data_IF_525393119775
#
_entry.id   IF_525393119775
#
_cell.length_a   1.000
_cell.length_b   1.000
_cell.length_c   1.000
_cell.angle_alpha   90.00
_cell.angle_beta   90.00
_cell.angle_gamma   90.00
#
_symmetry.space_group_name_H-M   'P 1'
#
loop_
_entity.id
_entity.type
_entity.pdbx_description
1 polymer ?
#
# COMPACT_ATOMS: atom_id res chain seq x y z
N UNK A 1 64.06 -15.17 -12.12
CA UNK A 1 63.83 -15.43 -13.21
C UNK A 1 62.41 -16.04 -13.31
N UNK A 2 61.24 -15.14 -14.23
CA UNK A 2 60.04 -16.13 -14.16
C UNK A 2 59.92 -17.12 -14.06
N UNK A 3 58.57 -17.34 -13.18
CA UNK A 3 57.45 -18.03 -14.05
C UNK A 3 56.12 -19.32 -12.94
N UNK A 4 54.48 -18.71 -12.80
CA UNK A 4 53.65 -18.79 -12.75
C UNK A 4 53.66 -20.13 -13.22
N UNK A 5 52.83 -21.36 -12.61
CA UNK A 5 51.32 -20.85 -12.48
C UNK A 5 50.56 -21.91 -11.52
N UNK A 6 49.28 -21.72 -11.04
CA UNK A 6 48.18 -21.93 -10.61
C UNK A 6 47.85 -23.79 -10.73
N UNK A 7 46.93 -24.24 -9.48
CA UNK A 7 45.59 -24.85 -9.13
C UNK A 7 45.04 -25.62 -7.99
N UNK A 8 44.06 -25.50 -7.51
CA UNK A 8 43.10 -26.35 -6.80
C UNK A 8 43.01 -25.57 -5.93
N UNK A 9 41.93 -25.25 -5.64
CA UNK A 9 40.29 -24.94 -4.81
C UNK A 9 39.79 -25.65 -4.27
N UNK A 10 39.87 -25.24 -3.04
CA UNK A 10 38.49 -25.95 -1.90
C UNK A 10 37.35 -26.14 -2.28
N UNK A 11 36.12 -27.73 -1.71
CA UNK A 11 34.50 -27.85 -1.92
C UNK A 11 34.74 -27.12 -0.53
N UNK A 12 33.80 -26.14 -0.94
CA UNK A 12 32.85 -25.04 0.31
C UNK A 12 31.28 -25.57 0.12
N UNK A 13 31.31 -26.99 0.95
CA UNK A 13 29.78 -27.14 0.72
C UNK A 13 28.69 -25.99 1.36
N UNK A 14 28.17 -26.06 0.41
CA UNK A 14 26.97 -24.82 0.37
C UNK A 14 25.83 -25.46 1.23
N UNK A 15 25.76 -25.44 2.69
CA UNK A 15 24.67 -25.63 3.55
C UNK A 15 23.31 -24.57 2.99
N UNK A 16 22.23 -24.85 2.14
CA UNK A 16 20.95 -24.15 2.00
C UNK A 16 20.77 -24.40 3.46
N UNK A 17 20.13 -23.44 3.81
CA UNK A 17 19.65 -23.24 4.94
C UNK A 17 18.29 -23.14 4.31
N UNK A 18 17.23 -24.04 4.48
CA UNK A 18 15.66 -24.09 4.41
C UNK A 18 15.43 -23.05 5.04
N UNK A 19 14.84 -21.62 4.71
CA UNK A 19 13.87 -21.05 5.58
C UNK A 19 12.96 -22.15 6.25
N UNK A 20 12.61 -22.23 7.76
CA UNK A 20 11.68 -22.73 8.13
C UNK A 20 10.21 -22.15 7.50
N UNK A 21 9.60 -23.04 7.11
CA UNK A 21 8.60 -22.67 6.74
C UNK A 21 7.25 -22.43 7.96
N UNK A 22 7.31 -21.16 8.32
CA UNK A 22 5.87 -20.67 9.44
C UNK A 22 4.88 -22.30 9.26
N UNK A 23 3.77 -22.18 10.37
CA UNK A 23 2.49 -23.29 9.81
C UNK A 23 1.94 -22.48 8.67
N UNK A 24 1.74 -23.16 7.83
CA UNK A 24 0.94 -23.03 6.29
C UNK A 24 -0.49 -23.32 7.39
N UNK A 25 -1.37 -21.66 7.02
CA UNK A 25 -2.54 -21.56 7.34
C UNK A 25 -3.48 -22.12 6.65
N UNK A 26 -4.22 -23.12 7.09
CA UNK A 26 -4.85 -24.31 6.10
C UNK A 26 -5.47 -23.67 5.48
N UNK A 27 -5.15 -23.78 3.64
CA UNK A 27 -5.69 -23.68 2.53
C UNK A 27 -7.04 -23.24 2.23
N UNK A 28 -7.23 -22.05 2.96
CA UNK A 28 -8.97 -21.68 2.59
C UNK A 28 -9.07 -21.31 0.84
N UNK A 29 -10.26 -21.92 0.64
CA UNK A 29 -10.56 -21.32 -0.44
C UNK A 29 -11.22 -19.80 -0.61
N UNK A 30 -10.58 -18.56 -1.14
CA UNK A 30 -10.83 -17.55 -1.21
C UNK A 30 -12.16 -16.91 -1.73
N UNK A 31 -12.93 -16.25 -1.28
CA UNK A 31 -14.36 -16.04 -1.67
C UNK A 31 -13.81 -14.80 -2.98
N UNK A 32 -12.83 -14.08 -3.36
CA UNK A 32 -12.44 -13.20 -4.18
C UNK A 32 -10.76 -13.70 -3.85
N UNK A 33 -10.19 -13.28 -5.30
CA UNK A 33 -8.69 -12.99 -5.42
C UNK A 33 -8.19 -12.17 -6.61
N UNK A 34 -8.10 -10.63 -6.31
CA UNK A 34 -6.88 -10.47 -7.61
C UNK A 34 -5.37 -10.16 -7.74
N UNK A 35 -5.54 -10.50 -8.90
CA UNK A 35 -3.83 -10.36 -8.59
C UNK A 35 -3.33 -9.88 -10.08
N UNK A 36 -1.66 -9.34 -9.60
CA UNK A 36 -1.23 -8.46 -10.82
C UNK A 36 -2.16 -7.20 -11.32
N UNK A 37 -2.39 -6.62 -10.22
CA UNK A 37 -3.56 -5.81 -10.24
C UNK A 37 -2.75 -3.96 -10.98
N UNK A 38 -1.29 -4.23 -10.80
CA UNK A 38 -0.31 -2.86 -10.87
C UNK A 38 -0.03 -2.78 -12.71
N UNK A 39 -1.11 -3.98 -13.85
CA UNK A 39 -1.23 -3.79 -14.96
C UNK A 39 -2.67 -3.44 -15.02
N UNK A 40 -3.29 -2.80 -14.55
CA UNK A 40 -4.85 -2.69 -14.73
C UNK A 40 -4.52 -1.09 -15.54
N UNK A 41 -5.45 -1.01 -16.38
CA UNK A 41 -5.46 0.27 -17.16
C UNK A 41 -5.50 1.38 -16.40
N UNK A 42 -4.99 2.65 -16.79
CA UNK A 42 -4.85 3.71 -16.02
C UNK A 42 -5.76 4.45 -16.43
N UNK A 43 -6.71 4.94 -15.44
CA UNK A 43 -7.68 6.44 -15.31
C UNK A 43 -7.63 7.10 -14.58
N UNK A 44 -6.27 8.23 -15.01
CA UNK A 44 -6.26 8.97 -13.80
C UNK A 44 -6.93 10.17 -13.62
N UNK A 45 -7.77 10.60 -15.03
CA UNK A 45 -8.73 11.26 -14.64
C UNK A 45 -10.32 10.47 -14.36
N UNK A 46 -10.54 10.28 -13.54
CA UNK A 46 -12.07 9.21 -13.23
C UNK A 46 -12.86 9.73 -13.39
N UNK A 47 -13.11 8.84 -14.43
CA UNK A 47 -14.54 8.84 -15.34
C UNK A 47 -14.77 7.54 -15.89
N UNK A 48 -13.89 6.68 -16.22
CA UNK A 48 -14.19 5.63 -16.75
C UNK A 48 -13.91 4.44 -16.21
N UNK A 49 -15.24 3.47 -16.49
CA UNK A 49 -15.42 2.10 -16.11
C UNK A 49 -14.57 1.28 -16.87
N UNK A 50 -14.22 0.10 -16.30
CA UNK A 50 -14.33 -1.02 -16.95
C UNK A 50 -14.69 -1.99 -16.75
N UNK A 51 -15.36 -3.36 -17.18
CA UNK A 51 -16.24 -3.90 -16.97
C UNK A 51 -15.30 -5.78 -17.01
N UNK A 52 -15.32 -6.24 -16.01
CA UNK A 52 -15.44 -7.61 -16.19
C UNK A 52 -16.30 -8.28 -16.53
N UNK A 53 -15.40 -8.90 -18.03
CA UNK A 53 -16.87 -9.80 -19.11
C UNK A 53 -16.97 -11.13 -18.31
N UNK A 54 -16.89 -11.72 -17.25
CA UNK A 54 -17.07 -13.04 -16.63
C UNK A 54 -18.08 -12.58 -15.44
N UNK A 55 -17.70 -11.58 -14.54
CA UNK A 55 -18.37 -11.42 -13.34
C UNK A 55 -19.41 -10.13 -13.61
N UNK A 56 -19.33 -9.31 -14.58
CA UNK A 56 -19.92 -7.90 -15.03
C UNK A 56 -20.07 -6.73 -13.98
N UNK A 57 -18.68 -7.00 -13.18
CA UNK A 57 -18.80 -6.36 -12.26
C UNK A 57 -17.52 -4.98 -12.88
N UNK A 58 -17.32 -3.88 -12.29
CA UNK A 58 -16.94 -2.53 -12.74
C UNK A 58 -15.56 -2.58 -12.18
N UNK A 59 -14.64 -1.29 -12.63
CA UNK A 59 -13.59 -0.44 -11.86
C UNK A 59 -12.99 0.37 -12.25
N UNK A 60 -12.04 0.84 -11.51
CA UNK A 60 -11.81 2.04 -11.92
C UNK A 60 -10.49 2.22 -13.29
N UNK A 61 -9.53 1.16 -12.77
CA UNK A 61 -8.09 0.75 -13.17
C UNK A 61 -7.56 1.97 -12.00
N UNK A 62 -6.30 2.29 -12.19
CA UNK A 62 -5.17 3.07 -11.39
C UNK A 62 -5.13 4.53 -11.79
N UNK A 63 -5.86 5.01 -10.89
CA UNK A 63 -6.10 6.81 -10.55
C UNK A 63 -5.51 7.41 -9.88
N UNK A 64 -5.32 8.57 -9.85
CA UNK A 64 -5.18 9.69 -8.94
C UNK A 64 -5.83 10.89 -8.34
N UNK A 65 -5.40 10.79 -6.71
CA UNK A 65 -6.49 11.85 -6.64
C UNK A 65 -5.17 13.06 -5.39
N UNK A 66 -5.41 13.69 -5.51
CA UNK A 66 -4.61 14.84 -4.84
C UNK A 66 -5.12 15.01 -3.46
N UNK A 67 -4.38 15.09 -2.42
CA UNK A 67 -4.98 15.14 -0.92
C UNK A 67 -4.68 16.36 -0.48
N UNK A 68 -4.87 17.60 -1.18
CA UNK A 68 -4.71 18.78 -1.08
C UNK A 68 -5.22 19.31 0.37
N UNK A 69 -4.00 19.54 1.23
CA UNK A 69 -4.20 20.29 2.55
C UNK A 69 -4.59 21.53 2.75
N UNK A 70 -3.89 22.39 1.65
CA UNK A 70 -3.67 23.67 1.78
C UNK A 70 -4.56 24.64 -0.16
N UNK A 71 -5.54 24.65 0.27
CA UNK A 71 -5.93 25.56 -1.06
C UNK A 71 -5.62 26.17 -2.07
N UNK A 72 -4.75 25.84 -2.99
CA UNK A 72 -4.30 26.39 -4.29
C UNK A 72 -2.76 25.57 -4.31
N UNK A 73 -2.03 24.82 -3.34
CA UNK A 73 -0.93 23.87 -3.54
C UNK A 73 -0.89 22.95 -5.05
N UNK A 74 0.20 22.94 -5.36
CA UNK A 74 -0.01 22.72 -6.83
C UNK A 74 0.90 21.10 -6.77
N UNK A 75 0.42 20.46 -6.83
CA UNK A 75 0.98 18.93 -7.04
C UNK A 75 1.18 18.41 -8.33
N UNK A 76 2.54 17.82 -9.03
CA UNK A 76 3.19 17.19 -10.10
C UNK A 76 3.27 16.18 -9.98
N UNK A 77 2.40 14.81 -10.50
CA UNK A 77 3.05 13.76 -10.50
C UNK A 77 2.90 12.71 -11.68
N UNK A 78 2.69 11.66 -11.80
CA UNK A 78 2.96 10.82 -12.89
C UNK A 78 2.52 9.52 -12.70
N UNK A 79 1.71 8.80 -13.17
CA UNK A 79 1.09 7.42 -12.98
C UNK A 79 1.65 6.77 -14.55
N UNK A 80 2.53 5.79 -14.96
CA UNK A 80 2.39 5.07 -15.73
C UNK A 80 2.60 3.70 -15.72
N UNK A 81 2.71 3.08 -16.54
CA UNK A 81 3.47 1.32 -16.61
C UNK A 81 4.95 1.46 -17.31
N UNK A 82 5.71 0.70 -16.38
CA UNK A 82 7.18 1.14 -16.85
C UNK A 82 7.91 -0.53 -16.79
N UNK A 83 8.92 -1.17 -16.93
CA UNK A 83 9.77 -2.16 -16.82
C UNK A 83 11.05 -1.73 -16.24
N UNK A 84 11.58 -0.93 -15.62
CA UNK A 84 12.59 -0.48 -14.45
C UNK A 84 11.76 0.20 -13.08
N UNK A 85 12.68 -0.52 -12.24
CA UNK A 85 14.21 -0.76 -12.15
C UNK A 85 13.40 -2.54 -12.10
N UNK A 86 13.31 -3.59 -13.18
CA UNK A 86 13.96 -4.50 -12.88
C UNK A 86 13.29 -5.93 -13.26
N UNK A 87 11.77 -6.02 -13.47
CA UNK A 87 11.49 -6.93 -12.55
C UNK A 87 10.34 -7.85 -13.88
N UNK A 88 9.73 -8.76 -14.16
CA UNK A 88 9.39 -10.01 -14.95
C UNK A 88 8.04 -9.14 -15.42
N UNK A 89 7.69 -8.29 -16.36
CA UNK A 89 6.41 -7.69 -16.37
C UNK A 89 6.56 -6.14 -16.42
N UNK A 90 5.06 -5.40 -16.88
CA UNK A 90 5.12 -4.29 -16.52
C UNK A 90 4.68 -4.04 -15.10
N UNK A 91 5.39 -3.00 -14.65
CA UNK A 91 5.44 -2.40 -13.13
C UNK A 91 4.58 -1.22 -13.48
N UNK A 92 3.66 -0.74 -11.75
CA UNK A 92 3.23 0.43 -12.02
C UNK A 92 4.21 1.36 -11.42
N UNK A 93 4.10 2.47 -12.06
CA UNK A 93 4.91 3.48 -11.52
C UNK A 93 3.74 4.68 -11.25
N UNK A 94 4.42 4.89 -9.42
CA UNK A 94 3.10 6.36 -9.01
C UNK A 94 4.53 7.35 -8.39
N UNK A 95 4.29 8.56 -9.16
CA UNK A 95 5.78 9.56 -8.89
C UNK A 95 5.03 11.33 -8.29
N UNK A 96 5.42 11.80 -7.17
CA UNK A 96 5.45 13.19 -7.25
C UNK A 96 6.62 13.60 -8.01
N UNK A 97 7.04 14.48 -8.96
CA UNK A 97 7.74 14.96 -9.63
C UNK A 97 8.19 16.63 -9.64
N UNK A 98 7.82 17.20 -8.30
CA UNK A 98 7.53 18.29 -8.06
C UNK A 98 6.20 19.13 -7.91
N UNK A 99 6.05 20.31 -7.47
CA UNK A 99 4.93 21.08 -6.35
C UNK A 99 5.60 21.72 -5.10
N UNK A 100 4.35 22.42 -5.02
CA UNK A 100 4.66 23.15 -3.65
C UNK A 100 5.20 22.06 -2.50
N UNK A 101 5.43 22.74 -1.34
CA UNK A 101 6.40 21.78 -0.40
C UNK A 101 4.98 20.68 0.97
N UNK A 102 5.24 19.89 1.28
CA UNK A 102 4.19 19.33 1.57
C UNK A 102 2.74 18.82 0.79
N UNK A 103 3.19 17.75 0.47
CA UNK A 103 2.55 17.28 -1.30
C UNK A 103 2.19 15.43 -0.84
N UNK A 104 0.72 15.37 -0.99
CA UNK A 104 -0.21 14.10 -0.69
C UNK A 104 -0.68 13.53 -2.08
N UNK A 105 -0.13 12.45 -3.03
CA UNK A 105 -0.47 11.84 -4.08
C UNK A 105 -1.01 10.61 -3.31
N UNK A 106 -2.30 10.48 -3.84
CA UNK A 106 -2.78 9.20 -3.64
C UNK A 106 -2.75 7.95 -4.94
N UNK A 107 -2.61 6.98 -5.05
CA UNK A 107 -2.88 6.23 -6.32
C UNK A 107 -3.73 5.03 -5.90
N UNK A 108 -4.98 5.13 -6.90
CA UNK A 108 -5.80 4.01 -6.04
C UNK A 108 -6.21 3.29 -7.31
N UNK A 109 -6.86 2.10 -7.09
CA UNK A 109 -7.81 1.41 -8.05
C UNK A 109 -8.79 0.71 -6.88
N UNK A 110 -10.39 1.15 -7.90
CA UNK A 110 -11.64 0.49 -7.12
C UNK A 110 -11.65 -0.74 -7.85
N UNK A 111 -12.37 -1.76 -7.33
CA UNK A 111 -12.37 -2.91 -7.89
C UNK A 111 -14.04 -3.35 -7.75
N UNK A 112 -14.68 -4.34 -8.56
CA UNK A 112 -15.69 -5.30 -8.14
C UNK A 112 -16.60 -4.43 -7.60
N UNK A 113 -16.96 -3.13 -8.45
CA UNK A 113 -18.15 -2.60 -8.26
C UNK A 113 -19.19 -2.48 -8.60
N UNK A 114 -20.29 -2.38 -7.78
CA UNK A 114 -21.48 -3.03 -8.50
C UNK A 114 -22.27 -1.98 -7.25
N UNK A 115 -24.01 -1.76 -7.44
CA UNK A 115 -25.05 -0.57 -6.70
C UNK A 115 -25.22 -1.55 -5.63
N UNK A 116 -25.41 -0.95 -4.28
CA UNK A 116 -25.98 -1.74 -3.46
C UNK A 116 -27.25 -2.31 -3.57
N UNK A 117 -27.99 -2.16 -4.25
CA UNK A 117 -29.20 -2.80 -4.82
C UNK A 117 -29.33 -4.57 -5.52
N UNK A 118 -27.91 -4.40 -5.63
CA UNK A 118 -27.50 -5.59 -6.26
C UNK A 118 -26.87 -6.54 -5.42
N UNK A 119 -26.92 -7.60 -5.42
CA UNK A 119 -26.56 -8.60 -4.61
C UNK A 119 -24.90 -9.39 -4.84
N UNK A 120 -24.41 -8.28 -4.10
CA UNK A 120 -22.68 -8.09 -4.05
C UNK A 120 -22.47 -8.95 -3.40
N UNK A 121 -21.74 -9.93 -4.35
CA UNK A 121 -20.96 -11.12 -4.40
C UNK A 121 -19.87 -11.73 -3.40
N UNK A 122 -19.18 -10.25 -2.91
CA UNK A 122 -17.90 -10.41 -1.90
C UNK A 122 -18.91 -10.22 -0.06
N UNK A 123 -20.10 -10.06 -0.30
CA UNK A 123 -20.43 -9.78 1.19
C UNK A 123 -19.82 -10.31 2.55
N UNK A 124 -20.08 -12.10 1.79
CA UNK A 124 -19.37 -12.83 3.32
C UNK A 124 -18.01 -12.89 3.55
N UNK A 125 -17.01 -11.82 2.35
CA UNK A 125 -15.78 -12.15 2.96
C UNK A 125 -15.44 -10.57 4.31
N UNK A 126 -14.77 -11.45 5.08
CA UNK A 126 -14.68 -10.63 6.18
C UNK A 126 -13.42 -10.38 6.89
N UNK A 127 -12.38 -11.39 6.45
CA UNK A 127 -10.67 -11.42 6.09
C UNK A 127 -10.04 -11.03 4.98
N UNK A 128 -9.45 -9.99 5.17
CA UNK A 128 -8.31 -9.25 3.55
C UNK A 128 -7.13 -9.24 4.21
N UNK A 129 -6.76 -10.05 3.11
CA UNK A 129 -4.92 -10.08 2.97
C UNK A 129 -4.34 -9.00 1.29
N UNK A 130 -3.87 -7.86 1.53
CA UNK A 130 -3.43 -7.29 0.53
C UNK A 130 -1.47 -7.38 0.64
N UNK A 131 -1.55 -8.35 -0.40
CA UNK A 131 -0.06 -8.04 -0.42
C UNK A 131 0.41 -7.64 -1.59
N UNK A 132 1.90 -6.58 -1.81
CA UNK A 132 2.65 -6.42 -2.83
C UNK A 132 3.91 -6.21 -2.41
N UNK A 133 4.35 -6.11 -3.76
CA UNK A 133 6.02 -5.62 -4.05
C UNK A 133 6.00 -4.29 -4.15
N UNK A 134 6.97 -3.50 -3.74
CA UNK A 134 7.46 -2.36 -3.83
C UNK A 134 9.05 -1.33 -3.93
N UNK A 135 9.14 -0.72 -4.68
CA UNK A 135 10.26 -0.16 -4.97
C UNK A 135 10.30 1.14 -4.69
N UNK A 136 11.05 1.90 -4.06
CA UNK A 136 11.22 3.05 -3.61
C UNK A 136 12.77 4.08 -4.11
N UNK A 137 12.29 4.81 -4.92
CA UNK A 137 13.37 5.63 -5.83
C UNK A 137 13.12 6.89 -4.98
N UNK A 138 13.97 7.16 -3.67
CA UNK A 138 14.24 8.50 -3.23
C UNK A 138 15.00 8.12 -2.47
N UNK A 139 15.89 9.25 -1.81
CA UNK A 139 16.93 9.23 -0.84
C UNK A 139 16.37 9.43 0.72
N UNK A 140 16.24 8.66 1.55
CA UNK A 140 15.68 8.20 2.61
C UNK A 140 16.70 7.90 4.05
N UNK A 141 17.05 8.83 5.22
CA UNK A 141 17.29 8.18 6.10
C UNK A 141 16.71 8.47 7.56
N UNK A 142 16.29 7.39 7.96
CA UNK A 142 15.91 7.33 9.28
C UNK A 142 16.65 8.03 10.66
N UNK A 143 17.91 7.70 10.30
CA UNK A 143 18.61 8.25 11.68
C UNK A 143 18.65 10.37 11.35
N UNK A 144 18.59 10.60 10.37
CA UNK A 144 18.24 12.01 9.82
C UNK A 144 17.25 12.25 9.04
N UNK A 145 16.00 12.06 9.80
CA UNK A 145 15.17 11.95 9.05
C UNK A 145 14.41 13.31 8.05
N UNK A 146 14.70 14.46 9.17
CA UNK A 146 14.82 15.81 7.57
C UNK A 146 16.00 16.00 6.54
N UNK A 147 16.54 14.90 6.26
CA UNK A 147 17.41 14.60 5.27
C UNK A 147 16.42 14.08 4.10
N UNK A 148 15.41 13.57 4.38
CA UNK A 148 14.97 12.18 4.02
C UNK A 148 13.80 12.96 2.41
N UNK A 149 13.44 13.25 1.55
CA UNK A 149 12.95 13.34 0.16
C UNK A 149 11.51 12.82 0.57
N UNK A 150 10.98 11.95 1.27
CA UNK A 150 9.73 11.62 1.41
C UNK A 150 9.52 11.93 3.12
N UNK A 151 8.33 12.56 3.50
CA UNK A 151 7.44 11.84 4.64
C UNK A 151 7.00 10.87 4.84
N UNK A 152 6.60 10.16 4.41
CA UNK A 152 6.11 8.90 3.81
C UNK A 152 5.71 8.22 2.66
N UNK A 153 5.39 6.78 3.18
CA UNK A 153 4.36 6.18 1.89
C UNK A 153 3.42 5.87 2.80
N UNK A 154 2.19 5.46 1.59
CA UNK A 154 1.01 4.90 2.92
C UNK A 154 0.45 3.65 1.49
N UNK A 155 -0.17 2.82 2.63
CA UNK A 155 -0.78 1.32 1.77
C UNK A 155 -1.63 1.15 2.71
N UNK A 156 -3.11 1.24 1.65
CA UNK A 156 -4.39 0.97 1.97
C UNK A 156 -5.31 0.16 1.28
N UNK A 157 -6.13 -0.20 1.61
CA UNK A 157 -7.33 -1.39 1.35
C UNK A 157 -8.33 -1.45 2.09
N UNK A 158 -9.67 -1.04 0.70
CA UNK A 158 -10.91 -1.14 2.02
C UNK A 158 -11.86 -1.91 0.91
N UNK A 159 -13.11 -2.22 2.13
CA UNK A 159 -13.99 -3.19 1.62
C UNK A 159 -15.15 -2.25 1.89
N UNK A 160 -16.06 -2.01 1.19
CA UNK A 160 -17.30 -0.86 0.99
C UNK A 160 -18.20 -1.56 0.81
N UNK A 161 -19.20 -1.94 1.93
CA UNK A 161 -20.74 -2.23 2.39
C UNK A 161 -21.28 -1.45 2.48
N UNK A 162 -22.34 -0.75 1.69
CA UNK A 162 -22.98 0.55 2.43
C UNK A 162 -24.30 0.07 3.54
N UNK A 163 -24.45 0.74 4.34
CA UNK A 163 -23.70 1.89 4.95
C UNK A 163 -22.40 1.79 5.58
N UNK A 164 -21.39 0.88 5.42
CA UNK A 164 -20.06 0.98 6.31
C UNK A 164 -19.04 0.74 5.24
N UNK A 165 -17.87 1.35 5.80
CA UNK A 165 -16.79 1.32 5.07
C UNK A 165 -15.71 0.46 6.33
N UNK A 166 -15.23 -0.58 5.70
CA UNK A 166 -13.90 -1.24 6.57
C UNK A 166 -12.85 -0.86 5.89
N UNK A 167 -11.88 -0.25 6.33
CA UNK A 167 -10.61 0.50 5.77
C UNK A 167 -9.53 -0.47 6.88
N UNK A 168 -8.57 -0.60 5.86
CA UNK A 168 -6.94 -1.27 6.42
C UNK A 168 -6.24 -0.23 5.83
N UNK A 169 -5.24 0.89 6.91
CA UNK A 169 -4.03 1.82 6.54
C UNK A 169 -3.14 1.31 7.29
N UNK A 170 -1.83 1.57 6.19
CA UNK A 170 -0.33 1.70 6.99
C UNK A 170 0.69 2.89 6.37
N UNK A 171 0.61 3.05 7.07
CA UNK A 171 2.04 4.37 6.74
C UNK A 171 3.51 4.40 7.55
N UNK A 172 3.95 4.18 6.49
CA UNK A 172 5.71 3.92 6.75
C UNK A 172 5.99 5.55 6.87
N UNK A 173 6.73 6.31 8.63
CA UNK A 173 7.11 7.75 8.20
C UNK A 173 8.72 7.54 7.97
N UNK A 174 8.81 8.83 7.38
CA UNK A 174 10.58 8.76 7.12
C UNK A 174 11.61 8.78 8.78
N UNK A 175 10.77 8.80 9.80
CA UNK A 175 11.15 8.25 11.15
C UNK A 175 11.79 6.99 11.47
N UNK A 176 11.25 5.77 10.27
CA UNK A 176 10.87 4.42 10.28
C UNK A 176 10.17 4.59 11.26
N UNK A 177 9.39 5.00 11.94
CA UNK A 177 7.90 4.38 12.25
C UNK A 177 6.80 4.05 11.45
N UNK A 178 6.02 3.02 12.04
CA UNK A 178 4.86 2.12 11.17
C UNK A 178 3.95 2.74 11.82
N UNK A 179 2.93 3.37 11.40
CA UNK A 179 1.48 3.56 12.10
C UNK A 179 0.43 3.00 11.23
N UNK A 180 -1.35 2.49 11.82
CA UNK A 180 -2.06 2.30 11.58
C UNK A 180 -2.90 4.00 11.56
N UNK A 181 -3.94 3.88 10.74
CA UNK A 181 -4.93 4.64 10.86
C UNK A 181 -6.34 4.50 11.21
N UNK A 182 -6.68 5.22 12.41
CA UNK A 182 -7.87 5.01 13.18
C UNK A 182 -9.18 6.21 12.63
N UNK A 183 -9.88 5.73 11.80
CA UNK A 183 -11.46 6.59 11.86
C UNK A 183 -12.18 6.88 13.19
N UNK A 184 -11.74 6.39 13.85
CA UNK A 184 -12.80 6.37 15.53
C UNK A 184 -12.68 8.35 15.69
N UNK A 185 -13.73 8.63 15.86
CA UNK A 185 -13.99 10.12 16.05
C UNK A 185 -13.32 10.38 17.72
N UNK A 186 -12.44 11.40 17.90
CA UNK A 186 -12.21 11.04 19.53
C UNK A 186 -13.52 12.26 20.06
N UNK A 187 -14.31 11.73 21.07
CA UNK A 187 -14.98 12.89 21.35
C UNK A 187 -14.40 13.83 22.58
N UNK A 188 -13.71 13.95 22.46
CA UNK A 188 -13.13 15.49 22.80
C UNK A 188 -12.92 16.11 21.76
N UNK A 189 -11.91 15.96 20.66
CA UNK A 189 -11.64 16.69 19.51
C UNK A 189 -12.42 17.00 18.70
N UNK A 190 -13.40 15.93 18.78
CA UNK A 190 -14.37 16.01 17.22
C UNK A 190 -13.92 15.18 16.14
N UNK A 191 -12.86 14.90 15.91
CA UNK A 191 -11.91 14.44 14.73
C UNK A 191 -11.67 13.14 14.95
N UNK A 192 -11.27 12.45 14.11
CA UNK A 192 -10.76 11.17 13.50
C UNK A 192 -9.47 11.20 14.49
N UNK A 193 -8.77 10.46 15.33
CA UNK A 193 -7.94 9.90 15.80
C UNK A 193 -6.66 9.83 15.12
N UNK A 194 -7.13 9.21 13.70
CA UNK A 194 -6.43 9.62 12.53
C UNK A 194 -4.88 8.55 12.53
N UNK A 195 -3.53 9.01 12.72
CA UNK A 195 -2.44 7.97 12.63
C UNK A 195 -2.05 7.72 14.21
N UNK A 196 -2.11 6.32 14.48
CA UNK A 196 -1.97 5.95 15.60
C UNK A 196 -0.92 5.05 15.71
N UNK A 197 0.18 5.21 16.79
CA UNK A 197 1.18 4.03 16.74
C UNK A 197 0.62 2.63 17.44
N UNK A 198 0.98 1.95 16.48
CA UNK A 198 1.40 0.00 17.13
C UNK A 198 2.14 0.25 18.53
N UNK A 199 1.63 -0.64 19.93
CA UNK A 199 2.47 -1.29 20.86
C UNK A 199 2.69 -2.73 20.83
N UNK A 200 3.47 -3.22 21.18
CA UNK A 200 4.94 -1.83 21.07
C UNK A 200 5.22 -1.10 19.54
N UNK A 201 6.11 -0.15 19.50
CA UNK A 201 6.02 0.75 18.32
C UNK A 201 6.35 -0.33 17.22
N UNK A 202 6.42 -0.07 16.33
CA UNK A 202 7.09 -0.80 14.70
C UNK A 202 8.05 0.18 13.83
N UNK A 203 9.18 -0.30 14.43
CA UNK A 203 10.13 0.49 14.15
C UNK A 203 11.08 0.20 13.00
N UNK A 204 10.81 0.28 11.82
CA UNK A 204 11.67 -0.62 11.00
C UNK A 204 11.65 0.43 9.27
N UNK A 205 13.21 0.52 9.38
CA UNK A 205 13.22 1.50 8.15
C UNK A 205 13.10 1.02 7.24
N UNK A 206 12.80 1.60 6.10
CA UNK A 206 13.03 1.10 4.53
C UNK A 206 14.08 1.51 4.02
N UNK A 207 14.60 0.58 2.94
CA UNK A 207 15.32 1.11 2.31
C UNK A 207 15.29 1.62 0.94
N UNK A 208 16.07 2.73 0.88
CA UNK A 208 16.23 3.36 -0.89
C UNK A 208 16.66 2.36 -1.57
N UNK A 209 16.66 2.50 -2.43
CA UNK A 209 16.74 1.94 -3.70
C UNK A 209 16.87 0.22 -4.01
N UNK A 210 15.37 -0.61 -3.21
CA UNK A 210 15.30 -1.64 -3.10
C UNK A 210 13.94 -1.94 -2.98
N UNK A 211 13.82 -3.61 -3.25
CA UNK A 211 12.45 -3.93 -3.61
C UNK A 211 12.29 -4.34 -1.80
N UNK A 212 10.53 -4.20 -1.75
CA UNK A 212 10.53 -4.70 -0.56
C UNK A 212 9.46 -5.55 -0.12
N UNK A 213 8.87 -6.61 0.34
CA UNK A 213 7.56 -7.38 0.56
C UNK A 213 7.28 -6.65 1.30
N UNK A 214 5.38 -6.47 0.71
CA UNK A 214 4.67 -6.49 2.27
C UNK A 214 3.11 -7.21 2.32
N UNK A 215 2.73 -7.80 3.10
CA UNK A 215 1.26 -8.27 3.57
C UNK A 215 1.09 -7.50 4.45
N UNK A 216 -0.36 -7.35 4.07
CA UNK A 216 -0.75 -6.58 5.23
C UNK A 216 -2.11 -7.44 5.40
N UNK A 217 -2.72 -8.07 6.56
CA UNK A 217 -4.09 -8.95 6.65
C UNK A 217 -4.70 -8.33 8.05
N UNK A 218 -5.84 -7.92 7.85
CA UNK A 218 -6.98 -7.48 8.55
C UNK A 218 -8.16 -8.44 8.63
N UNK A 219 -9.17 -8.05 9.88
CA UNK A 219 -10.72 -8.75 9.65
C UNK A 219 -11.80 -7.80 9.98
N UNK A 220 -13.01 -8.13 9.36
CA UNK A 220 -13.87 -7.05 9.95
C UNK A 220 -14.78 -8.02 10.60
N UNK A 221 -15.23 -7.10 11.72
CA UNK A 221 -16.66 -7.36 12.84
C UNK A 221 -17.93 -6.46 13.02
N UNK A 222 -18.32 -6.72 13.95
CA UNK A 222 -19.37 -5.81 14.03
C UNK A 222 -19.21 -4.47 14.39
N UNK A 223 -17.89 -4.45 15.08
CA UNK A 223 -17.61 -2.74 15.39
C UNK A 223 -16.99 -2.13 14.76
N UNK A 224 -16.21 -2.85 13.53
CA UNK A 224 -15.16 -1.93 12.65
C UNK A 224 -14.00 -2.85 12.24
N UNK A 225 -12.93 -3.05 12.22
CA UNK A 225 -11.76 -3.38 11.87
C UNK A 225 -10.78 -3.91 13.04
N UNK A 226 -9.87 -5.35 12.85
CA UNK A 226 -9.11 -5.09 13.40
C UNK A 226 -8.12 -5.62 12.64
N UNK A 227 -6.25 -5.20 12.34
CA UNK A 227 -5.47 -5.16 11.92
C UNK A 227 -4.89 -6.68 12.29
N UNK A 228 -4.78 -7.39 11.72
CA UNK A 228 -3.77 -9.04 12.38
C UNK A 228 -2.28 -9.08 12.31
N UNK A 229 -1.40 -8.41 11.16
CA UNK A 229 -0.13 -8.57 10.90
C UNK A 229 0.12 -7.87 9.83
N UNK A 230 1.10 -7.42 9.98
CA UNK A 230 2.17 -6.89 8.64
C UNK A 230 3.31 -7.99 8.21
N UNK A 231 3.58 -8.42 7.22
CA UNK A 231 4.89 -9.29 6.80
C UNK A 231 5.58 -8.18 6.14
N UNK A 232 6.63 -7.74 6.85
CA UNK A 232 7.46 -6.81 5.86
C UNK A 232 9.16 -7.70 5.36
N UNK A 233 9.54 -7.88 4.67
CA UNK A 233 10.89 -8.15 3.82
C UNK A 233 10.96 -10.10 4.80
N UNK A 234 9.80 -10.78 4.45
CA UNK A 234 9.66 -11.97 5.87
C UNK A 234 9.89 -11.61 7.03
N UNK A 235 9.58 -10.99 7.70
CA UNK A 235 9.85 -10.07 9.22
C UNK A 235 8.11 -9.93 9.36
N UNK A 236 7.54 -10.63 10.58
CA UNK A 236 6.32 -10.94 10.94
C UNK A 236 5.91 -10.02 12.06
N UNK A 237 5.16 -9.22 11.94
CA UNK A 237 4.92 -8.56 13.42
C UNK A 237 3.28 -8.40 13.57
N UNK A 238 2.93 -8.52 14.95
CA UNK A 238 1.35 -9.03 15.09
C UNK A 238 1.14 -7.36 15.15
N UNK A 239 -0.37 -7.54 14.67
CA UNK A 239 -0.82 -6.11 14.94
C UNK A 239 -2.16 -6.16 15.62
N UNK A 240 -2.31 -7.11 16.39
CA UNK A 240 -4.06 -7.52 17.10
C UNK A 240 -4.44 -6.49 18.15
N UNK A 241 -3.42 -5.66 18.36
CA UNK A 241 -3.57 -4.51 19.45
C UNK A 241 -4.26 -3.28 18.73
N UNK A 242 -4.31 -3.02 17.17
CA UNK A 242 -5.08 -1.92 16.50
C UNK A 242 -6.25 -2.73 16.36
N UNK A 243 -7.32 -2.21 16.63
CA UNK A 243 -8.56 -2.13 16.23
C UNK A 243 -9.11 -0.89 16.04
N UNK A 244 -10.08 -1.00 15.19
CA UNK A 244 -10.68 0.77 14.47
C UNK A 244 -12.26 0.80 14.73
N UNK A 245 -12.86 1.80 15.01
CA UNK A 245 -14.34 1.64 15.52
C UNK A 245 -14.98 1.57 13.66
N UNK A 246 -16.34 1.72 13.50
CA UNK A 246 -17.18 1.63 12.18
C UNK A 246 -16.63 2.75 12.02
N UNK A 247 -16.49 2.75 10.13
CA UNK A 247 -16.59 4.20 9.38
C UNK A 247 -17.74 4.03 8.74
N UNK A 248 -18.49 5.08 8.40
CA UNK A 248 -19.67 5.19 7.39
C UNK A 248 -19.05 6.00 6.27
N UNK A 249 -20.24 5.07 5.30
CA UNK A 249 -19.56 5.76 3.99
C UNK A 249 -20.30 7.41 4.05
N UNK A 250 -19.56 8.14 2.98
CA UNK A 250 -20.03 9.36 3.08
C UNK A 250 -22.21 9.55 2.16
N UNK A 251 -22.31 10.55 2.73
CA UNK A 251 -23.77 10.35 1.76
C UNK A 251 -23.87 10.75 0.42
N UNK A 252 -24.52 9.87 -0.62
CA UNK A 252 -24.73 10.09 -1.97
C UNK A 252 -23.74 8.77 -2.56
N UNK A 253 -22.89 8.21 -1.70
CA UNK A 253 -22.74 6.92 -1.98
C UNK A 253 -23.72 5.80 -2.47
N UNK A 254 -23.32 5.05 -3.50
CA UNK A 254 -24.35 4.11 -3.93
C UNK A 254 -24.18 2.87 -4.56
N UNK A 255 -22.82 2.63 -4.45
CA UNK A 255 -21.73 1.28 -4.99
C UNK A 255 -21.24 0.50 -3.73
N UNK A 256 -21.29 -0.20 -3.33
CA UNK A 256 -20.25 -1.35 -2.98
C UNK A 256 -19.27 -2.00 -3.59
N UNK A 257 -17.98 -1.75 -2.79
CA UNK A 257 -16.63 -2.49 -3.94
C UNK A 257 -15.29 -2.66 -2.71
N UNK A 258 -14.71 -2.83 -3.43
CA UNK A 258 -12.93 -3.04 -3.19
C UNK A 258 -12.12 -1.71 -3.29
N UNK A 259 -11.14 -1.56 -2.68
CA UNK A 259 -10.31 -0.77 -2.97
C UNK A 259 -8.87 -0.44 -2.30
N UNK A 260 -7.67 -0.78 -3.50
CA UNK A 260 -6.29 -0.83 -2.92
C UNK A 260 -6.22 0.85 -3.50
N UNK A 261 -5.16 0.95 -2.87
CA UNK A 261 -4.19 2.48 -2.79
C UNK A 261 -2.66 2.61 -2.44
N UNK A 262 -2.15 3.17 -2.59
CA UNK A 262 -0.98 3.37 -2.36
C UNK A 262 -1.08 5.18 -2.13
N UNK A 263 -0.02 5.73 -1.53
CA UNK A 263 -0.42 7.31 -1.34
C UNK A 263 1.46 7.54 -0.96
N UNK A 264 2.28 8.25 -1.67
CA UNK A 264 3.65 9.18 -1.21
C UNK A 264 3.12 10.24 -0.71
N UNK A 265 3.59 10.55 0.63
CA UNK A 265 3.81 12.15 0.89
C UNK A 265 4.97 12.59 0.94
N UNK A 266 4.97 13.70 -0.24
CA UNK A 266 6.25 14.36 0.00
C UNK A 266 7.01 15.39 1.13
N UNK A 267 8.26 15.54 0.99
CA UNK A 267 8.43 16.25 2.01
C UNK A 267 8.96 17.49 1.71
N UNK A 268 9.60 18.96 2.43
CA UNK A 268 9.66 19.63 1.61
C UNK A 268 11.47 19.12 1.14
N UNK A 269 11.65 20.19 0.06
CA UNK A 269 13.27 19.28 -1.08
C UNK A 269 14.09 19.58 -0.17
N UNK A 270 14.80 18.96 -0.16
CA UNK A 270 16.38 18.78 0.38
C UNK A 270 17.35 19.47 -0.65
N UNK A 271 16.72 19.58 -1.56
CA UNK A 271 17.87 20.02 -2.77
C UNK A 271 17.19 20.93 -3.67
N UNK A 272 17.39 22.49 -3.14
CA UNK A 272 16.44 23.29 -3.88
C UNK A 272 17.08 24.16 -5.15
N UNK A 273 17.65 23.32 -5.66
CA UNK A 273 18.80 23.46 -7.19
C UNK A 273 17.64 22.80 -8.28
N UNK A 274 16.86 22.21 -7.95
CA UNK A 274 15.48 21.80 -9.24
C UNK A 274 14.33 22.99 -9.07
N UNK A 275 14.42 24.01 -7.91
CA UNK A 275 13.49 24.53 -8.05
C UNK A 275 11.58 25.01 -7.50
N UNK A 276 11.34 23.63 -7.09
CA UNK A 276 10.53 22.68 -6.47
C UNK A 276 10.21 22.66 -4.66
N UNK A 277 9.11 22.97 -4.35
CA UNK A 277 9.32 22.87 -3.05
C UNK A 277 9.18 21.27 -2.64
N UNK A 278 9.29 20.26 -2.89
CA UNK A 278 9.14 18.53 -2.90
C UNK A 278 10.47 18.39 -3.94
N UNK A 279 11.41 17.56 -3.23
CA UNK A 279 12.54 16.32 -4.39
C UNK A 279 11.30 16.01 -5.47
N UNK A 280 11.58 15.45 -6.25
CA UNK A 280 10.53 13.91 -6.63
C UNK A 280 11.06 12.84 -6.09
N UNK A 281 9.94 11.77 -5.94
CA UNK A 281 9.73 10.72 -5.34
C UNK A 281 9.26 9.86 -6.33
N UNK A 282 9.67 8.58 -6.53
CA UNK A 282 8.98 7.46 -7.55
C UNK A 282 8.99 6.21 -6.47
N UNK A 283 7.75 5.71 -6.70
CA UNK A 283 7.54 4.42 -5.89
C UNK A 283 6.73 3.53 -7.18
N UNK A 284 7.24 1.87 -7.67
CA UNK A 284 7.25 1.21 -8.21
C UNK A 284 6.53 0.02 -7.37
N UNK A 285 5.34 -0.17 -7.79
CA UNK A 285 4.14 -1.14 -7.50
C UNK A 285 4.85 -2.71 -8.35
N UNK A 286 4.54 -3.88 -7.94
CA UNK A 286 4.76 -5.11 -8.70
C UNK A 286 3.99 -6.47 -7.69
N UNK A 287 3.16 -7.46 -8.76
CA UNK A 287 2.96 -8.59 -7.83
C UNK A 287 1.89 -7.92 -6.92
N UNK A 288 0.67 -6.47 -7.15
CA UNK A 288 0.04 -6.08 -6.34
C UNK A 288 -1.68 -7.40 -6.10
N UNK A 289 -1.76 -7.50 -5.15
CA UNK A 289 -2.74 -8.77 -4.90
C UNK A 289 -3.76 -8.55 -3.54
N UNK A 290 -4.60 -8.63 -4.02
CA UNK A 290 -5.92 -8.60 -2.80
C UNK A 290 -7.01 -9.78 -2.78
N UNK A 291 -6.87 -10.40 -1.51
CA UNK A 291 -7.64 -11.74 -1.30
C UNK A 291 -8.82 -11.68 -0.25
N UNK A 292 -9.92 -11.79 -0.33
CA UNK A 292 -10.65 -12.26 0.68
C UNK A 292 -11.17 -13.77 0.99
N UNK A 293 -11.57 -13.71 2.19
CA UNK A 293 -11.41 -14.77 2.41
C UNK A 293 -12.96 -14.56 3.65
N UNK A 294 -13.90 -15.81 3.88
CA UNK A 294 -14.85 -15.52 5.18
C UNK A 294 -14.76 -15.39 6.38
N UNK A 295 -15.40 -15.97 7.42
CA UNK A 295 -15.52 -16.20 8.38
C UNK A 295 -14.96 -17.28 9.03
N UNK A 296 -14.31 -18.40 9.74
CA UNK A 296 -14.19 -19.31 11.06
C UNK A 296 -15.58 -19.77 11.23
#
# INVERSE_FOLDING_TARGET
MFRHLFSGLPWLLMLMACRPDGPALPAREAIFAYEGLEEAPLAPDSGFRFVDSLSGLQSTGWGVYEDIIYPGTQIRWELDHGLWPGREGPLLRCAITGGDAYNNVFFTHSLAMAPTAANWPYARADSLVYALDFYVQAEMDCGLPDLSEMEGIEFTLRHVRIPDSYGWALQWSKSGEWRYWDDEVDPKTGYPRAWQSFSPPLTTCLSDGGWHHLILSGVEYEGGVAYRFLELDGARYDLSGAICGPAQVPDGWTEDFLQVGMQINGNTATDPSHGEGVDPVTVWLDEVQLRGYGRE
#
